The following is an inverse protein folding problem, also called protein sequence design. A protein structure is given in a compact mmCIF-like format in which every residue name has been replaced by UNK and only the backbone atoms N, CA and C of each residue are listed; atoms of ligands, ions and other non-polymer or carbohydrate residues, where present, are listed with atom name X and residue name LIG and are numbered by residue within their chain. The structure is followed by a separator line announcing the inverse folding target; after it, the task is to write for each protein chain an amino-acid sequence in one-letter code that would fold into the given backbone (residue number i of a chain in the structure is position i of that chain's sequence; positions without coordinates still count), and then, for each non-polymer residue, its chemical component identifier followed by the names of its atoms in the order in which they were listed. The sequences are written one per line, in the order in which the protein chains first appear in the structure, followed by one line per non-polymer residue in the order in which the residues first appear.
data_IF_040517188007
#
_entry.id   IF_040517188007
#
_cell.length_a   1.000
_cell.length_b   1.000
_cell.length_c   1.000
_cell.angle_alpha   90.00
_cell.angle_beta   90.00
_cell.angle_gamma   90.00
#
_symmetry.space_group_name_H-M   'P 1'
#
loop_
_entity.id
_entity.type
_entity.pdbx_description
1 polymer ?
#
# COMPACT_ATOMS: atom_id res chain seq x y z
N UNK A 1 31.80 26.45 5.45
CA UNK A 1 31.23 26.36 6.46
C UNK A 1 29.60 26.27 6.66
N UNK A 2 28.54 26.71 6.08
CA UNK A 2 27.28 26.92 5.51
C UNK A 2 26.76 25.40 5.54
N UNK A 3 27.56 24.69 5.02
CA UNK A 3 26.68 23.04 4.65
C UNK A 3 26.47 22.15 5.61
N UNK A 4 27.60 22.29 6.59
CA UNK A 4 28.12 21.65 7.40
C UNK A 4 26.70 21.92 8.71
N UNK A 5 26.69 23.51 9.07
CA UNK A 5 26.04 23.62 10.18
C UNK A 5 24.22 23.41 9.37
N UNK A 6 23.79 23.62 8.50
CA UNK A 6 22.49 22.87 7.72
C UNK A 6 22.33 21.97 8.00
N UNK A 7 23.35 20.98 8.00
CA UNK A 7 23.14 19.20 8.09
C UNK A 7 23.16 19.22 9.46
N UNK A 8 23.93 19.76 10.53
CA UNK A 8 23.98 19.40 11.84
C UNK A 8 22.11 19.95 12.34
N UNK A 9 21.82 21.10 11.77
CA UNK A 9 20.72 21.96 12.39
C UNK A 9 19.20 20.90 11.57
N UNK A 10 19.74 20.15 10.44
CA UNK A 10 18.39 19.28 10.09
C UNK A 10 17.88 18.34 10.69
N UNK A 11 19.78 17.65 10.90
CA UNK A 11 19.49 16.42 11.74
C UNK A 11 19.28 16.36 13.65
N UNK A 12 19.93 17.35 13.81
CA UNK A 12 19.16 17.63 15.48
C UNK A 12 17.91 17.66 15.56
N UNK A 13 16.86 18.29 14.59
CA UNK A 13 14.76 18.95 14.17
C UNK A 13 15.21 17.10 13.88
N UNK A 14 15.62 16.19 13.31
CA UNK A 14 15.09 15.28 12.75
C UNK A 14 14.97 14.00 13.17
N UNK A 15 13.15 13.38 13.88
CA UNK A 15 13.74 12.12 14.24
C UNK A 15 14.20 11.00 14.00
N UNK A 16 14.82 9.96 15.40
CA UNK A 16 15.44 8.81 14.45
C UNK A 16 14.28 7.91 13.54
N UNK A 17 14.83 7.34 11.97
CA UNK A 17 13.80 6.10 11.42
C UNK A 17 13.35 7.27 10.17
N UNK A 18 13.04 8.74 10.68
CA UNK A 18 12.52 9.42 9.29
C UNK A 18 13.77 9.45 8.21
N UNK A 19 13.36 9.55 6.92
CA UNK A 19 14.08 9.52 6.20
C UNK A 19 13.82 10.92 5.46
N UNK A 20 15.41 11.47 5.08
CA UNK A 20 15.75 12.98 4.65
C UNK A 20 16.23 12.48 3.14
N UNK A 21 15.66 13.44 2.12
CA UNK A 21 16.20 14.00 1.12
C UNK A 21 17.27 14.82 0.96
N UNK A 22 17.94 14.82 0.01
CA UNK A 22 18.93 15.72 -0.48
C UNK A 22 18.01 17.06 -0.49
N UNK A 23 16.89 17.19 -0.47
CA UNK A 23 16.19 18.43 -0.92
C UNK A 23 16.03 19.06 0.45
N UNK A 24 15.90 17.94 1.32
CA UNK A 24 15.00 18.19 2.67
C UNK A 24 16.10 19.60 3.33
N UNK A 25 17.39 19.38 3.19
CA UNK A 25 18.28 20.62 3.32
C UNK A 25 18.24 21.80 3.13
N UNK A 26 17.00 22.47 2.28
CA UNK A 26 17.57 23.16 1.21
C UNK A 26 18.18 23.89 0.89
N UNK A 27 19.51 23.00 0.56
CA UNK A 27 20.59 23.55 -0.50
C UNK A 27 20.27 23.98 -1.74
N UNK A 28 21.01 24.65 -2.27
CA UNK A 28 21.20 25.16 -3.80
C UNK A 28 21.89 24.39 -4.79
N UNK A 29 21.61 24.21 -6.09
CA UNK A 29 21.72 23.24 -6.67
C UNK A 29 23.28 23.10 -7.15
N UNK A 30 23.67 24.20 -7.03
CA UNK A 30 25.15 24.48 -7.39
C UNK A 30 26.06 23.98 -6.03
N UNK A 31 25.72 23.47 -4.86
CA UNK A 31 26.36 22.83 -3.80
C UNK A 31 25.66 21.36 -3.63
N UNK A 32 24.84 21.13 -4.66
CA UNK A 32 24.19 19.71 -4.03
C UNK A 32 25.97 18.59 -3.97
N UNK A 33 26.65 18.66 -5.01
CA UNK A 33 27.55 17.64 -5.08
C UNK A 33 28.11 17.73 -3.55
N UNK A 34 28.33 18.83 -3.08
CA UNK A 34 29.48 19.77 -1.58
C UNK A 34 27.93 18.80 -0.23
N UNK A 35 27.12 18.24 -0.11
CA UNK A 35 26.22 18.20 0.32
C UNK A 35 26.11 16.43 0.47
N UNK A 36 26.10 16.27 -0.84
CA UNK A 36 26.07 14.83 -0.74
C UNK A 36 27.30 13.92 -0.68
N UNK A 37 28.77 14.31 -0.64
CA UNK A 37 29.49 14.24 0.22
C UNK A 37 30.17 14.51 1.45
N UNK A 38 29.20 15.05 2.33
CA UNK A 38 29.44 15.50 3.30
C UNK A 38 28.37 14.52 4.46
N UNK A 39 27.22 14.06 3.14
CA UNK A 39 25.77 13.27 4.17
C UNK A 39 26.62 11.87 3.80
N UNK A 40 27.42 11.32 2.64
CA UNK A 40 28.39 10.14 2.42
C UNK A 40 29.39 10.08 3.68
N UNK A 41 30.09 11.01 4.09
CA UNK A 41 30.74 10.71 5.23
C UNK A 41 30.14 10.95 6.83
N UNK A 42 29.14 10.88 6.82
CA UNK A 42 28.22 10.74 7.99
C UNK A 42 27.39 9.45 8.29
N UNK A 43 27.68 9.02 6.77
CA UNK A 43 27.31 7.21 6.39
C UNK A 43 28.27 6.53 6.93
N UNK A 44 29.36 7.16 6.13
CA UNK A 44 30.66 6.45 6.80
C UNK A 44 30.90 6.20 8.66
N UNK A 45 31.00 7.47 8.95
CA UNK A 45 30.89 7.85 10.27
C UNK A 45 29.64 6.66 11.21
N UNK A 46 28.90 6.66 10.67
CA UNK A 46 27.55 5.31 11.29
C UNK A 46 26.12 6.52 11.72
N UNK A 47 26.74 7.79 11.45
CA UNK A 47 25.32 8.59 11.75
C UNK A 47 24.00 8.59 11.16
N UNK A 48 24.72 8.15 9.94
CA UNK A 48 23.47 8.24 9.20
C UNK A 48 23.71 6.71 8.26
N UNK A 49 22.61 6.56 7.78
CA UNK A 49 22.22 4.83 7.12
C UNK A 49 21.65 5.33 5.74
N UNK A 50 22.21 4.99 4.39
CA UNK A 50 21.66 5.49 3.08
C UNK A 50 20.54 3.82 3.01
N UNK A 51 19.56 4.91 2.52
CA UNK A 51 18.69 3.53 1.39
C UNK A 51 18.27 3.59 0.49
N UNK A 52 18.48 4.95 -0.45
CA UNK A 52 19.08 5.01 -1.92
C UNK A 52 19.69 5.76 -2.16
N UNK A 53 19.91 6.03 -3.46
CA UNK A 53 20.60 7.27 -4.09
C UNK A 53 19.47 8.49 -3.17
N UNK A 54 20.48 9.47 -2.68
CA UNK A 54 20.05 10.64 -2.36
C UNK A 54 18.98 11.18 -0.95
N UNK A 55 19.09 9.30 -0.63
CA UNK A 55 18.11 9.34 0.65
C UNK A 55 18.38 8.55 1.76
N UNK A 56 18.29 9.48 3.21
CA UNK A 56 19.52 8.76 3.94
C UNK A 56 18.33 8.85 5.44
N UNK A 57 18.38 8.12 6.30
CA UNK A 57 18.05 8.53 7.87
C UNK A 57 18.77 8.06 9.02
N UNK A 58 18.61 8.56 10.06
CA UNK A 58 19.13 8.42 11.32
C UNK A 58 18.90 7.50 11.86
N UNK A 59 19.58 6.25 12.07
CA UNK A 59 19.25 4.91 12.66
C UNK A 59 18.48 4.87 14.38
N UNK A 60 17.93 4.10 14.66
CA UNK A 60 17.29 4.47 15.82
C UNK A 60 18.83 3.11 16.28
N UNK A 61 19.70 3.42 17.18
CA UNK A 61 20.59 2.68 17.54
C UNK A 61 20.32 1.82 19.14
N UNK A 62 19.93 0.52 19.07
CA UNK A 62 19.62 -1.00 20.12
C UNK A 62 20.47 -1.82 20.40
N UNK A 63 20.20 -2.05 21.25
CA UNK A 63 20.87 -3.49 21.61
C UNK A 63 21.04 -4.90 20.97
N UNK A 64 19.92 -4.58 19.95
CA UNK A 64 20.31 -5.76 18.55
C UNK A 64 20.55 -5.02 17.39
N UNK A 65 21.28 -3.98 17.54
CA UNK A 65 21.58 -3.15 16.12
C UNK A 65 20.78 -1.82 15.79
N UNK A 66 21.12 -1.38 14.67
CA UNK A 66 20.42 -0.28 14.08
C UNK A 66 18.92 -0.79 13.15
N UNK A 67 17.61 0.16 14.15
CA UNK A 67 16.28 -0.07 13.65
C UNK A 67 16.27 0.28 12.30
N UNK A 68 15.65 -0.24 11.42
CA UNK A 68 15.14 -0.15 9.60
C UNK A 68 14.58 1.01 9.75
N UNK A 69 13.88 2.03 9.55
CA UNK A 69 12.94 2.86 9.00
C UNK A 69 11.57 2.04 8.95
N UNK A 70 10.21 2.79 9.12
CA UNK A 70 9.30 2.00 9.05
C UNK A 70 9.20 2.03 7.40
N UNK A 71 8.10 1.21 7.36
CA UNK A 71 8.00 0.84 5.85
C UNK A 71 7.63 1.99 5.31
N UNK A 72 5.97 3.09 5.49
CA UNK A 72 5.83 3.97 5.29
C UNK A 72 7.04 5.13 4.99
N UNK A 73 8.03 5.09 5.56
CA UNK A 73 9.07 6.15 5.60
C UNK A 73 9.85 5.67 4.45
N UNK A 74 10.25 4.33 4.34
CA UNK A 74 11.24 3.38 3.06
C UNK A 74 10.49 4.23 1.60
N UNK A 75 8.86 3.70 1.59
CA UNK A 75 8.07 4.48 0.54
C UNK A 75 7.57 5.58 0.43
N UNK A 76 7.98 6.45 0.95
CA UNK A 76 7.44 8.02 1.59
C UNK A 76 7.03 8.94 0.22
N UNK A 77 8.23 8.49 -1.15
CA UNK A 77 8.17 9.45 -1.96
C UNK A 77 7.08 8.87 -3.33
N UNK A 78 6.96 7.51 -3.03
CA UNK A 78 5.52 6.55 -3.88
C UNK A 78 4.08 6.83 -2.93
N UNK A 79 4.20 7.36 -1.74
CA UNK A 79 2.98 7.47 -1.42
C UNK A 79 2.61 9.00 -1.66
N UNK A 80 3.53 10.24 -1.12
CA UNK A 80 3.09 11.46 -1.82
C UNK A 80 4.24 11.99 -2.42
N UNK A 81 3.65 12.80 -3.13
CA UNK A 81 4.81 14.01 -3.78
C UNK A 81 4.36 15.25 -4.15
N UNK A 82 5.22 16.69 -3.83
CA UNK A 82 4.58 17.97 -3.76
C UNK A 82 3.02 18.05 -3.01
N UNK A 83 2.82 17.23 -1.51
CA UNK A 83 1.83 17.73 -0.87
C UNK A 83 0.60 16.67 -1.32
N UNK A 84 0.57 15.59 -2.89
CA UNK A 84 -0.64 14.94 -3.02
C UNK A 84 0.07 13.80 -3.05
N UNK A 85 -1.22 13.00 -2.56
CA UNK A 85 -1.26 11.39 -2.50
C UNK A 85 -0.77 10.63 -3.97
N UNK A 86 -0.12 9.77 -3.88
CA UNK A 86 0.04 9.37 -5.77
C UNK A 86 -0.21 7.91 -5.17
N UNK A 87 -0.06 7.29 -4.65
CA UNK A 87 0.00 5.78 -3.77
C UNK A 87 -0.30 5.73 -2.19
N UNK A 88 -0.56 4.27 -2.07
CA UNK A 88 -0.73 3.80 -0.81
C UNK A 88 -0.24 2.17 -0.63
N UNK A 89 0.35 2.19 0.40
CA UNK A 89 0.56 0.92 0.64
C UNK A 89 -0.88 0.10 1.21
N UNK A 90 -0.21 -1.52 0.27
CA UNK A 90 -1.53 -2.34 0.33
C UNK A 90 -0.90 -3.74 0.35
N UNK A 91 -1.54 -5.12 -0.06
CA UNK A 91 -0.44 -6.12 0.02
C UNK A 91 -0.63 -6.96 2.15
N UNK A 92 -0.15 -7.54 2.21
CA UNK A 92 0.21 -8.71 3.02
C UNK A 92 0.36 -7.21 4.62
N UNK A 93 1.22 -5.94 4.43
CA UNK A 93 0.84 -5.21 5.87
C UNK A 93 -0.53 -4.61 5.45
N UNK A 94 -1.08 -4.44 4.52
CA UNK A 94 -2.67 -3.86 4.58
C UNK A 94 -3.22 -5.06 5.30
N UNK A 95 -3.51 -6.01 4.69
CA UNK A 95 -4.35 -7.25 4.69
C UNK A 95 -4.17 -7.55 6.68
N UNK A 96 -2.89 -7.49 7.10
CA UNK A 96 -2.95 -8.19 8.08
C UNK A 96 -3.38 -7.06 9.25
N UNK A 97 -3.41 -5.77 9.45
CA UNK A 97 -4.22 -4.61 9.40
C UNK A 97 -5.98 -4.83 9.42
N UNK A 98 -6.45 -5.42 8.51
CA UNK A 98 -7.81 -6.15 8.46
C UNK A 98 -7.88 -7.24 8.50
N UNK A 99 -6.88 -7.77 9.82
CA UNK A 99 -7.62 -9.08 10.01
C UNK A 99 -7.40 -10.39 9.08
N UNK A 100 -7.15 -10.07 7.74
CA UNK A 100 -6.69 -11.23 6.28
C UNK A 100 -5.73 -11.76 6.16
N UNK A 101 -4.15 -11.58 7.64
CA UNK A 101 -3.49 -12.41 7.43
C UNK A 101 -2.99 -11.99 8.78
N UNK A 102 -2.02 -13.53 9.03
CA UNK A 102 -1.36 -13.28 10.34
C UNK A 102 0.05 -12.42 10.09
N UNK A 103 0.40 -13.30 9.07
CA UNK A 103 1.64 -13.25 8.32
C UNK A 103 2.30 -11.52 8.79
N UNK A 104 3.45 -11.62 9.10
CA UNK A 104 4.29 -10.43 8.69
C UNK A 104 5.45 -10.64 7.36
N UNK A 105 4.96 -9.22 6.91
CA UNK A 105 5.87 -9.50 5.85
C UNK A 105 6.72 -8.51 5.25
N UNK A 106 7.67 -9.34 4.81
CA UNK A 106 9.15 -9.03 4.51
C UNK A 106 9.28 -7.71 3.24
N UNK A 107 7.93 -7.62 2.43
CA UNK A 107 8.43 -6.72 0.92
C UNK A 107 6.82 -6.10 1.37
N UNK A 108 7.19 -4.91 0.34
CA UNK A 108 6.11 -3.53 0.57
C UNK A 108 5.27 -3.71 -0.57
N UNK A 109 4.22 -3.77 -0.45
CA UNK A 109 3.10 -3.53 -1.94
C UNK A 109 2.43 -1.97 -1.88
N UNK A 110 3.29 -0.98 -2.94
CA UNK A 110 2.33 0.12 -2.97
C UNK A 110 1.38 0.31 -4.20
N UNK A 111 0.30 0.53 -3.81
CA UNK A 111 -0.52 0.95 -4.81
C UNK A 111 -0.33 2.30 -5.62
N UNK A 112 -0.11 2.69 -7.20
CA UNK A 112 -0.22 3.89 -7.60
C UNK A 112 -0.62 4.06 -8.58
N UNK A 113 -1.14 5.03 -9.44
CA UNK A 113 -1.95 5.19 -10.72
C UNK A 113 -0.41 5.50 -11.81
N UNK A 114 1.33 4.90 -11.49
CA UNK A 114 1.77 4.80 -12.19
C UNK A 114 2.92 3.29 -12.19
N UNK A 115 2.93 2.53 -13.49
CA UNK A 115 3.32 1.64 -14.06
C UNK A 115 4.84 1.98 -13.14
N UNK A 116 5.67 1.05 -12.65
CA UNK A 116 6.87 0.87 -11.72
C UNK A 116 7.34 -0.73 -11.40
N UNK A 117 8.85 -0.24 -12.36
CA UNK A 117 9.11 -1.81 -12.20
C UNK A 117 9.45 -2.12 -10.24
N UNK A 118 9.45 -2.93 -10.33
CA UNK A 118 9.96 -3.88 -8.44
C UNK A 118 11.45 -3.35 -8.39
N UNK A 119 11.49 -2.61 -6.91
CA UNK A 119 12.97 -2.22 -6.34
C UNK A 119 13.19 -2.66 -5.09
N UNK A 120 14.63 -2.82 -4.39
CA UNK A 120 15.21 -3.26 -3.50
C UNK A 120 15.66 -1.51 -2.98
N UNK A 121 15.16 -1.66 -1.54
CA UNK A 121 15.72 -0.50 -0.53
C UNK A 121 15.86 -0.94 0.90
N UNK A 122 17.19 -0.50 1.16
CA UNK A 122 17.78 -1.23 2.81
C UNK A 122 17.31 -2.97 2.95
N UNK A 123 17.58 -3.65 1.55
CA UNK A 123 17.38 -5.27 1.91
C UNK A 123 15.89 -5.14 1.45
N UNK A 124 14.73 -4.49 1.43
CA UNK A 124 13.15 -4.76 1.61
C UNK A 124 13.39 -3.94 0.42
N UNK A 125 12.16 -5.80 -0.97
CA UNK A 125 11.96 -5.29 -1.88
C UNK A 125 10.70 -4.41 -1.92
N UNK A 126 10.38 -3.57 -2.77
CA UNK A 126 8.77 -3.16 -2.97
C UNK A 126 8.52 -3.64 -4.55
N UNK A 127 7.15 -3.65 -4.44
CA UNK A 127 6.64 -4.13 -5.46
C UNK A 127 5.46 -2.80 -5.86
N UNK A 128 5.15 -2.77 -7.40
CA UNK A 128 3.47 -1.93 -7.12
C UNK A 128 2.49 -2.71 -8.51
N UNK A 129 1.38 -1.95 -7.82
CA UNK A 129 -0.20 -2.55 -8.49
C UNK A 129 -0.79 -1.34 -8.35
N UNK A 130 -0.83 -1.79 -10.31
CA UNK A 130 -1.52 -0.46 -11.01
C UNK A 130 -2.30 -0.53 -10.28
N UNK A 131 -3.10 0.78 -9.77
CA UNK A 131 -4.00 1.27 -9.47
C UNK A 131 -4.74 2.45 -10.63
N UNK A 132 -5.79 2.07 -11.31
CA UNK A 132 -6.45 2.94 -12.12
C UNK A 132 -7.35 4.07 -11.47
N UNK A 133 -8.07 3.77 -10.56
CA UNK A 133 -8.54 4.60 -9.82
C UNK A 133 -8.10 6.04 -9.44
N UNK A 134 -8.25 7.58 -9.22
CA UNK A 134 -7.59 8.36 -8.66
C UNK A 134 -7.50 8.05 -7.03
N UNK A 135 -6.43 8.26 -6.27
CA UNK A 135 -6.00 7.76 -5.36
C UNK A 135 -6.03 8.99 -4.36
N UNK A 136 -7.25 8.69 -3.66
CA UNK A 136 -7.54 10.08 -2.22
C UNK A 136 -7.03 9.56 -0.71
N UNK A 137 -6.79 10.23 0.46
CA UNK A 137 -7.39 9.98 1.28
C UNK A 137 -7.90 8.98 2.06
N UNK A 138 -9.33 9.33 1.45
CA UNK A 138 -10.81 9.06 2.25
C UNK A 138 -11.04 7.48 1.06
N UNK A 139 -10.58 7.49 -0.22
CA UNK A 139 -11.14 6.02 -0.71
C UNK A 139 -9.53 5.15 -0.37
N UNK A 140 -8.95 5.37 0.50
CA UNK A 140 -7.46 4.57 0.53
C UNK A 140 -8.10 3.09 1.29
N UNK A 141 -9.11 3.29 2.19
CA UNK A 141 -9.56 2.32 2.94
C UNK A 141 -10.22 1.00 2.00
N UNK A 142 -10.66 1.75 0.95
CA UNK A 142 -12.07 0.93 -0.21
C UNK A 142 -11.04 0.60 -0.84
N UNK A 143 -9.92 1.21 -1.85
CA UNK A 143 -9.18 0.57 -2.58
C UNK A 143 -8.61 -0.55 -1.88
N UNK A 144 -8.06 -0.53 -0.80
CA UNK A 144 -7.52 -1.45 -0.38
C UNK A 144 -8.08 -3.54 -0.22
N UNK A 145 -9.53 -2.92 0.42
CA UNK A 145 -10.42 -3.77 0.48
C UNK A 145 -10.87 -4.84 -0.98
N UNK A 146 -10.73 -4.00 -2.21
CA UNK A 146 -10.70 -4.47 -3.60
C UNK A 146 -9.25 -4.31 -3.94
N UNK A 147 -8.50 -4.19 -3.28
CA UNK A 147 -7.15 -5.09 -3.70
C UNK A 147 -7.02 -6.70 -2.87
N UNK A 148 -7.42 -6.28 -1.53
CA UNK A 148 -7.75 -8.02 -0.84
C UNK A 148 -8.76 -8.76 -1.50
N UNK A 149 -9.61 -8.47 -2.45
CA UNK A 149 -10.25 -8.83 -3.64
C UNK A 149 -9.80 -9.56 -4.78
N UNK A 150 -8.84 -8.87 -5.21
CA UNK A 150 -7.95 -8.78 -6.38
C UNK A 150 -6.93 -9.79 -6.00
N UNK A 151 -6.40 -9.74 -4.83
CA UNK A 151 -5.53 -11.03 -4.29
C UNK A 151 -5.60 -12.08 -3.52
N UNK A 152 -7.29 -12.30 -3.51
CA UNK A 152 -7.73 -12.89 -2.65
C UNK A 152 -7.03 -14.62 -2.38
N UNK A 153 -6.30 -14.94 -3.53
CA UNK A 153 -5.65 -16.50 -4.00
C UNK A 153 -4.49 -16.24 -3.00
N UNK A 154 -3.97 -14.99 -3.30
CA UNK A 154 -2.40 -14.58 -2.52
C UNK A 154 -2.33 -14.13 -1.26
N UNK A 155 -3.12 -14.03 -0.86
CA UNK A 155 -3.09 -14.25 0.80
C UNK A 155 -2.36 -14.75 1.45
N UNK A 156 -1.26 -14.95 2.30
CA UNK A 156 -0.66 -15.79 3.24
C UNK A 156 -1.57 -16.42 4.53
N UNK A 157 -0.93 -17.66 5.23
CA UNK A 157 -1.75 -17.72 6.59
C UNK A 157 -3.03 -17.70 6.49
N UNK A 158 -3.68 -17.94 5.73
CA UNK A 158 -5.28 -18.03 5.50
C UNK A 158 -5.86 -18.64 4.57
N UNK A 159 -7.54 -18.42 4.07
CA UNK A 159 -8.05 -19.21 3.31
C UNK A 159 -8.86 -18.01 2.86
N UNK A 160 -9.19 -18.17 1.41
CA UNK A 160 -10.35 -17.45 0.40
C UNK A 160 -11.75 -17.30 1.39
N UNK A 161 -12.13 -18.12 1.94
CA UNK A 161 -13.41 -18.39 2.67
C UNK A 161 -13.43 -17.27 3.91
N UNK A 162 -11.96 -17.80 4.21
CA UNK A 162 -11.71 -16.68 5.45
C UNK A 162 -11.77 -15.03 5.47
N UNK A 163 -10.80 -14.99 4.51
CA UNK A 163 -10.66 -13.65 3.67
C UNK A 163 -12.34 -12.85 3.61
N UNK A 164 -13.40 -13.91 2.75
CA UNK A 164 -14.44 -13.08 2.32
C UNK A 164 -15.08 -12.77 3.94
N UNK A 165 -15.13 -14.21 5.05
CA UNK A 165 -16.21 -13.39 5.99
C UNK A 165 -15.28 -12.30 6.59
N UNK A 166 -13.87 -12.20 6.47
CA UNK A 166 -13.46 -10.71 7.51
C UNK A 166 -13.89 -9.79 6.47
N UNK A 167 -13.67 -9.42 5.17
CA UNK A 167 -13.60 -8.16 3.94
C UNK A 167 -15.78 -7.97 4.32
N UNK A 168 -16.35 -9.22 4.38
CA UNK A 168 -17.88 -8.77 4.63
C UNK A 168 -17.81 -7.91 5.89
N UNK A 169 -17.14 -8.46 6.85
CA UNK A 169 -16.58 -7.81 8.42
C UNK A 169 -16.60 -6.37 8.14
N UNK A 170 -15.53 -6.50 7.37
CA UNK A 170 -15.18 -4.76 7.15
C UNK A 170 -15.92 -3.72 5.98
N UNK A 171 -16.94 -4.60 5.44
CA UNK A 171 -18.18 -3.97 4.81
C UNK A 171 -18.87 -3.48 5.42
N UNK A 172 -19.34 -4.35 6.47
CA UNK A 172 -20.34 -3.49 6.97
C UNK A 172 -20.38 -2.81 8.12
N UNK A 173 -18.86 -2.90 8.42
CA UNK A 173 -18.66 -1.20 8.93
C UNK A 173 -18.46 -0.22 8.06
N UNK A 174 -18.83 0.54 7.14
CA UNK A 174 -18.66 1.12 6.51
C UNK A 174 -20.05 1.89 5.93
N UNK A 175 -19.78 3.45 6.02
CA UNK A 175 -20.84 3.82 5.95
C UNK A 175 -21.62 3.69 4.70
N UNK A 176 -23.16 3.61 4.38
CA UNK A 176 -23.60 3.59 2.94
C UNK A 176 -22.66 4.85 1.65
N UNK A 177 -22.72 5.63 2.58
CA UNK A 177 -21.85 6.59 1.00
C UNK A 177 -21.03 5.58 0.72
N UNK A 178 -19.77 5.23 1.73
CA UNK A 178 -18.76 4.40 1.13
C UNK A 178 -19.33 3.20 0.49
N UNK A 179 -20.20 2.16 1.12
CA UNK A 179 -20.56 1.24 0.23
C UNK A 179 -20.83 1.13 -1.51
N UNK A 180 -21.58 2.60 -1.58
CA UNK A 180 -21.83 3.16 -3.02
C UNK A 180 -20.39 3.31 -3.48
N UNK A 181 -19.49 4.12 -3.34
CA UNK A 181 -17.90 4.07 -3.44
C UNK A 181 -17.67 2.97 -3.89
N UNK A 182 -17.66 2.32 -2.99
CA UNK A 182 -16.52 1.27 -3.18
C UNK A 182 -17.46 -0.13 -4.38
N UNK A 183 -19.01 0.25 -4.38
CA UNK A 183 -19.01 -0.08 -5.83
C UNK A 183 -18.52 0.49 -7.00
N UNK A 184 -19.00 1.90 -7.09
CA UNK A 184 -17.91 2.43 -8.12
C UNK A 184 -16.74 2.41 -8.17
N UNK A 185 -15.79 2.44 -7.08
CA UNK A 185 -14.45 2.04 -7.57
C UNK A 185 -14.27 0.92 -8.10
N UNK A 186 -14.64 -0.11 -7.84
CA UNK A 186 -15.01 -1.68 -8.02
C UNK A 186 -14.76 -1.58 -9.93
N UNK A 187 -15.40 -1.05 -10.37
CA UNK A 187 -15.13 -0.49 -11.72
C UNK A 187 -14.19 -0.56 -13.21
N UNK A 188 -13.07 0.02 -12.29
CA UNK A 188 -11.83 -0.26 -12.39
C UNK A 188 -11.07 -1.52 -12.50
N UNK A 189 -11.33 -2.21 -11.47
CA UNK A 189 -10.92 -3.41 -11.17
C UNK A 189 -11.53 -4.74 -12.38
N UNK A 190 -10.80 -5.82 -12.61
CA UNK A 190 -10.92 -6.82 -13.61
C UNK A 190 -12.40 -7.41 -13.22
N UNK A 191 -12.81 -8.09 -14.12
CA UNK A 191 -14.40 -8.42 -14.21
C UNK A 191 -14.47 -9.90 -12.84
N UNK A 192 -13.66 -10.39 -12.53
CA UNK A 192 -13.92 -11.61 -11.41
C UNK A 192 -14.02 -10.55 -9.93
N UNK A 193 -13.27 -9.57 -9.74
CA UNK A 193 -13.24 -8.32 -8.38
C UNK A 193 -14.71 -8.51 -8.56
N UNK A 194 -14.96 -7.69 -9.58
CA UNK A 194 -16.40 -7.22 -9.38
C UNK A 194 -17.80 -8.48 -9.18
N UNK A 195 -17.56 -9.28 -9.77
CA UNK A 195 -18.16 -10.70 -9.28
C UNK A 195 -18.34 -10.87 -8.11
N UNK A 196 -17.17 -10.95 -7.69
CA UNK A 196 -17.27 -11.66 -6.36
C UNK A 196 -17.27 -10.48 -5.19
N UNK A 197 -17.51 -9.38 -5.66
CA UNK A 197 -17.67 -7.89 -4.35
C UNK A 197 -19.47 -7.98 -4.76
N UNK A 198 -19.50 -7.95 -5.66
CA UNK A 198 -21.16 -7.94 -6.05
C UNK A 198 -22.11 -9.01 -5.38
N UNK A 199 -21.23 -10.64 -5.95
CA UNK A 199 -21.65 -11.58 -4.65
C UNK A 199 -21.74 -11.59 -3.06
N UNK A 200 -20.94 -10.70 -2.40
CA UNK A 200 -20.85 -10.20 -1.12
C UNK A 200 -21.80 -9.59 -0.82
N UNK A 201 -22.45 -8.42 -2.19
CA UNK A 201 -23.29 -7.36 -1.42
C UNK A 201 -24.46 -7.93 -2.15
N UNK A 202 -24.73 -8.90 -2.42
CA UNK A 202 -26.09 -9.31 -2.68
C UNK A 202 -26.63 -10.15 -1.43
N UNK A 203 -25.13 -10.75 -0.95
CA UNK A 203 -24.88 -11.55 0.45
C UNK A 203 -25.59 -10.58 1.85
N UNK A 204 -25.71 -9.42 1.04
CA UNK A 204 -25.49 -8.69 2.43
C UNK A 204 -26.57 -7.86 2.44
N UNK A 205 -27.49 -8.12 1.57
CA UNK A 205 -28.96 -7.32 1.00
C UNK A 205 -28.51 -6.21 0.52
N UNK A 206 -27.63 -5.85 -0.16
CA UNK A 206 -26.91 -4.43 -0.77
C UNK A 206 -27.55 -4.28 -2.64
N UNK A 207 -27.14 -2.86 -2.78
CA UNK A 207 -27.62 -2.65 -4.32
C UNK A 207 -26.81 -3.23 -5.26
N UNK A 208 -26.88 -3.63 -5.54
CA UNK A 208 -26.17 -4.54 -6.91
C UNK A 208 -25.45 -4.50 -8.30
N UNK A 209 -27.24 -3.39 -8.90
CA UNK A 209 -26.90 -3.11 -10.25
C UNK A 209 -26.12 -2.18 -11.28
N UNK A 210 -25.50 -1.47 -10.02
CA UNK A 210 -24.04 -1.07 -10.67
C UNK A 210 -22.69 -1.36 -10.86
N UNK A 211 -22.67 -2.31 -10.65
CA UNK A 211 -21.98 -3.24 -10.64
C UNK A 211 -22.07 -4.77 -11.53
N UNK A 212 -23.60 -5.11 -11.42
CA UNK A 212 -24.38 -6.17 -12.31
C UNK A 212 -24.06 -5.87 -13.64
N UNK A 213 -24.74 -4.70 -14.13
CA UNK A 213 -24.19 -4.45 -15.40
C UNK A 213 -23.05 -4.26 -16.06
N UNK A 214 -22.26 -4.31 -15.84
CA UNK A 214 -20.19 -4.10 -15.90
C UNK A 214 -19.99 -5.55 -16.11
N UNK A 215 -20.89 -6.61 -15.98
CA UNK A 215 -20.30 -8.08 -16.33
C UNK A 215 -20.88 -8.87 -17.57
N UNK A 216 -19.88 -9.36 -17.87
CA UNK A 216 -20.54 -10.84 -18.97
C UNK A 216 -21.29 -11.86 -18.57
N UNK A 217 -22.73 -12.09 -18.51
CA UNK A 217 -23.11 -13.25 -17.97
C UNK A 217 -22.59 -14.49 -18.77
N UNK A 218 -21.70 -14.66 -19.76
CA UNK A 218 -21.27 -15.87 -20.15
C UNK A 218 -19.97 -16.36 -19.65
N UNK A 219 -19.17 -15.21 -18.97
CA UNK A 219 -17.86 -15.51 -18.71
C UNK A 219 -17.88 -16.23 -16.76
N UNK A 220 -17.03 -17.14 -16.55
CA UNK A 220 -17.46 -17.64 -15.60
C UNK A 220 -15.80 -17.77 -14.88
N UNK A 221 -15.73 -17.16 -13.17
CA UNK A 221 -14.41 -17.07 -12.52
C UNK A 221 -14.30 -17.91 -11.49
N UNK A 222 -12.98 -18.82 -11.82
CA UNK A 222 -12.60 -19.63 -10.64
C UNK A 222 -11.57 -19.21 -9.68
N UNK A 223 -12.94 -19.24 -8.72
CA UNK A 223 -12.37 -18.72 -7.01
C UNK A 223 -12.57 -19.85 -5.86
N UNK A 224 -11.34 -19.85 -5.36
CA UNK A 224 -11.77 -21.55 -4.45
C UNK A 224 -12.54 -20.81 -3.34
N UNK A 225 -13.61 -20.61 -3.34
CA UNK A 225 -14.91 -19.97 -2.54
C UNK A 225 -15.82 -21.06 -2.08
N UNK A 226 -16.10 -21.26 -0.79
CA UNK A 226 -17.21 -22.02 -0.87
C UNK A 226 -18.62 -21.82 -0.51
N UNK A 227 -19.45 -22.61 -1.30
CA UNK A 227 -20.83 -22.38 -1.12
C UNK A 227 -21.01 -22.34 0.44
N UNK A 228 -20.39 -22.36 1.32
CA UNK A 228 -21.23 -22.53 2.64
C UNK A 228 -20.60 -20.80 3.46
N UNK A 229 -19.78 -19.94 2.36
CA UNK A 229 -19.58 -18.74 2.71
C UNK A 229 -20.28 -17.40 2.00
N UNK A 230 -20.26 -18.10 0.49
CA UNK A 230 -21.01 -17.43 -0.59
C UNK A 230 -22.39 -18.38 -1.45
N UNK A 231 -23.34 -18.61 -0.52
CA UNK A 231 -24.33 -19.64 -1.30
C UNK A 231 -24.78 -19.21 -2.64
N UNK A 232 -24.62 -17.55 -2.70
CA UNK A 232 -25.15 -17.18 -4.21
C UNK A 232 -24.40 -16.45 -5.30
N UNK A 233 -23.07 -17.53 -5.19
CA UNK A 233 -21.72 -17.20 -5.81
C UNK A 233 -22.28 -17.33 -7.12
N UNK A 234 -22.93 -18.21 -7.50
CA UNK A 234 -23.10 -18.85 -8.87
C UNK A 234 -24.01 -17.99 -9.82
N UNK A 235 -24.58 -16.63 -8.83
CA UNK A 235 -25.52 -15.81 -9.32
C UNK A 235 -24.61 -15.11 -10.36
N UNK A 236 -23.46 -14.75 -9.83
CA UNK A 236 -22.15 -14.15 -10.41
C UNK A 236 -20.64 -14.58 -11.13
N UNK A 237 -21.53 -16.11 -11.87
CA UNK A 237 -20.45 -17.06 -12.57
C UNK A 237 -19.20 -17.10 -11.93
N UNK A 238 -19.22 -17.60 -10.71
CA UNK A 238 -18.17 -18.13 -9.80
C UNK A 238 -18.33 -19.10 -9.50
N UNK A 239 -17.21 -20.39 -9.91
CA UNK A 239 -17.10 -21.29 -9.74
C UNK A 239 -16.18 -22.24 -8.98
#
# INVERSE_FOLDING_TARGET
MVIARLIKEKLSSTPAGVVLTTRDFGVEMRYQPALAKALNRLVLQGELQKIAKGKYYIPKKTIFGNLKPADSELVKDFLEQNGKIVGYITGTAAFASMGLTTQISSSILVGTNKYRRPITRNGVKISFLLQENAITSSNIPLLRILDALRLIKDIPATSPDECVTNICKAINALSMGQKRELAELSLAYTPYVRALLGAIYENMELETETISKTLNGVTSYKLPISDEVLSNKRNWNII
#
